data_IF_429893313059
#
_entry.id   IF_429893313059
#
_cell.length_a   1.000
_cell.length_b   1.000
_cell.length_c   1.000
_cell.angle_alpha   90.00
_cell.angle_beta   90.00
_cell.angle_gamma   90.00
#
_symmetry.space_group_name_H-M   'P 1'
#
loop_
_entity.id
_entity.type
_entity.pdbx_description
1 polymer ?
#
# COMPACT_ATOMS: atom_id res chain seq x y z
N UNK A 1 3.38 -26.01 -26.71
CA UNK A 1 2.36 -25.52 -26.14
C UNK A 1 2.06 -24.86 -24.53
N UNK A 2 1.94 -23.65 -24.72
CA UNK A 2 1.59 -23.24 -22.85
C UNK A 2 0.45 -23.97 -22.93
N UNK A 3 0.97 -24.46 -21.59
CA UNK A 3 -0.22 -24.72 -20.88
C UNK A 3 -0.88 -23.81 -20.14
N UNK A 4 -2.30 -23.28 -20.42
CA UNK A 4 -3.04 -22.07 -19.69
C UNK A 4 -2.78 -22.71 -17.99
N UNK A 5 -1.99 -22.24 -17.17
CA UNK A 5 -2.09 -22.81 -15.64
C UNK A 5 -3.88 -22.74 -15.57
N UNK A 6 -4.07 -23.68 -14.44
CA UNK A 6 -4.96 -23.85 -14.05
C UNK A 6 -5.34 -22.22 -12.75
N UNK A 7 -6.32 -21.84 -13.25
CA UNK A 7 -7.40 -20.97 -12.15
C UNK A 7 -7.14 -21.77 -10.56
N UNK A 8 -7.03 -21.15 -9.98
CA UNK A 8 -7.20 -21.63 -8.54
C UNK A 8 -7.83 -20.48 -7.66
N UNK A 9 -8.06 -19.43 -7.93
CA UNK A 9 -8.64 -18.28 -7.10
C UNK A 9 -8.78 -17.40 -7.92
N UNK A 10 -10.06 -16.51 -8.04
CA UNK A 10 -9.84 -15.33 -8.75
C UNK A 10 -10.30 -14.23 -7.51
N UNK A 11 -9.90 -13.09 -7.75
CA UNK A 11 -10.16 -11.98 -7.18
C UNK A 11 -10.35 -10.68 -7.77
N UNK A 12 -11.15 -9.64 -7.21
CA UNK A 12 -11.57 -8.38 -7.94
C UNK A 12 -10.08 -7.82 -8.75
N UNK A 13 -9.73 -7.92 -9.46
CA UNK A 13 -8.58 -7.41 -10.52
C UNK A 13 -7.18 -8.44 -10.83
N UNK A 14 -7.37 -9.38 -9.80
CA UNK A 14 -6.39 -10.49 -10.13
C UNK A 14 -7.00 -12.27 -10.10
N UNK A 15 -5.89 -12.97 -10.38
CA UNK A 15 -6.52 -13.87 -10.16
C UNK A 15 -5.21 -14.84 -9.86
N UNK A 16 -4.88 -16.25 -9.32
CA UNK A 16 -3.90 -17.37 -8.43
C UNK A 16 -4.08 -18.24 -9.43
N UNK A 17 -3.23 -18.81 -9.96
CA UNK A 17 -2.67 -19.31 -11.36
C UNK A 17 -1.94 -20.87 -10.56
N UNK A 18 -1.84 -22.10 -11.10
CA UNK A 18 -1.23 -23.14 -10.59
C UNK A 18 -0.60 -23.12 -11.80
N UNK A 19 0.82 -23.05 -12.13
CA UNK A 19 1.44 -22.97 -13.33
C UNK A 19 2.61 -24.18 -12.84
N UNK A 20 3.16 -25.45 -13.64
CA UNK A 20 4.12 -26.15 -13.58
C UNK A 20 4.23 -26.68 -11.68
N UNK A 21 3.05 -26.88 -11.36
CA UNK A 21 3.31 -27.30 -9.87
C UNK A 21 3.42 -26.04 -8.88
N UNK A 22 3.70 -24.73 -9.09
CA UNK A 22 3.69 -23.26 -8.87
C UNK A 22 2.62 -22.37 -8.28
N UNK A 23 2.40 -21.87 -7.43
CA UNK A 23 1.33 -21.06 -7.36
C UNK A 23 1.70 -19.73 -7.77
N UNK A 24 1.24 -18.89 -8.41
CA UNK A 24 1.63 -17.64 -9.30
C UNK A 24 0.27 -16.49 -9.05
N UNK A 25 0.00 -15.37 -8.90
CA UNK A 25 -0.37 -14.52 -9.00
C UNK A 25 -0.59 -13.54 -10.14
N UNK A 26 -1.29 -12.97 -10.96
CA UNK A 26 -1.64 -12.65 -11.98
C UNK A 26 -2.59 -11.62 -12.12
N UNK A 27 -2.15 -9.96 -13.20
CA UNK A 27 -3.40 -9.05 -12.89
C UNK A 27 -2.53 -8.28 -14.16
N UNK A 28 -3.13 -7.59 -14.80
CA UNK A 28 -3.29 -6.50 -15.77
C UNK A 28 -2.33 -5.49 -15.40
N UNK A 29 -0.81 -5.04 -15.94
CA UNK A 29 -0.54 -3.91 -15.44
C UNK A 29 0.54 -3.47 -17.46
N UNK A 30 0.11 -1.52 -16.45
CA UNK A 30 0.76 -1.04 -17.56
C UNK A 30 -0.88 -0.57 -18.13
N UNK A 31 -0.49 0.27 -19.45
CA UNK A 31 -1.84 1.49 -20.38
C UNK A 31 -2.35 -0.10 -21.56
N UNK A 32 -1.60 -0.61 -21.57
CA UNK A 32 -2.03 -1.86 -22.74
C UNK A 32 -2.73 -3.49 -22.00
N UNK A 33 -2.57 -3.70 -20.38
CA UNK A 33 -2.78 -4.38 -19.69
C UNK A 33 -2.46 -5.41 -19.98
N UNK A 34 -1.10 -6.02 -20.18
CA UNK A 34 -0.27 -6.80 -19.90
C UNK A 34 -0.59 -7.83 -18.38
N UNK A 35 -0.48 -9.38 -18.36
CA UNK A 35 -0.88 -9.91 -17.97
C UNK A 35 0.62 -10.44 -17.36
N UNK A 36 1.03 -9.72 -15.93
CA UNK A 36 2.19 -9.85 -14.75
C UNK A 36 1.95 -11.30 -14.36
N UNK A 37 2.70 -12.12 -13.80
CA UNK A 37 3.34 -13.42 -13.15
C UNK A 37 4.13 -13.15 -12.13
N UNK A 38 3.57 -13.44 -10.69
CA UNK A 38 4.36 -13.19 -9.69
C UNK A 38 4.27 -14.44 -8.66
N UNK A 39 5.74 -15.20 -7.69
CA UNK A 39 5.06 -16.58 -7.24
C UNK A 39 4.26 -16.43 -6.13
N UNK A 40 3.36 -16.96 -5.48
CA UNK A 40 3.26 -16.55 -4.46
C UNK A 40 3.10 -17.60 -2.92
N UNK A 41 3.87 -17.70 -2.04
CA UNK A 41 3.69 -18.45 -1.03
C UNK A 41 2.20 -18.85 -0.60
N UNK A 42 2.24 -20.58 -0.11
CA UNK A 42 0.60 -21.00 0.57
C UNK A 42 0.49 -19.89 1.80
N UNK A 43 1.12 -19.22 2.18
CA UNK A 43 1.01 -18.46 3.46
C UNK A 43 -0.38 -16.85 3.19
N UNK A 44 0.50 -16.77 1.77
CA UNK A 44 0.08 -15.47 1.11
C UNK A 44 -1.34 -15.35 0.15
N UNK A 45 -1.05 -16.90 -0.07
CA UNK A 45 -2.36 -17.75 -0.47
C UNK A 45 -3.66 -17.61 -0.47
N UNK A 46 -3.37 -17.82 1.27
CA UNK A 46 -4.31 -18.06 2.44
C UNK A 46 -4.68 -16.44 3.15
N UNK A 47 -3.60 -15.91 2.61
CA UNK A 47 -4.08 -14.19 3.05
C UNK A 47 -4.80 -13.38 2.20
N UNK A 48 -4.37 -13.80 0.66
CA UNK A 48 -5.55 -13.09 -0.25
C UNK A 48 -6.78 -13.60 -0.19
N UNK A 49 -6.99 -15.05 0.25
CA UNK A 49 -8.69 -15.10 0.31
C UNK A 49 -9.31 -14.81 1.45
N UNK A 50 -9.02 -14.25 2.71
CA UNK A 50 -9.47 -13.05 3.39
C UNK A 50 -10.02 -11.98 3.74
N UNK A 51 -9.43 -11.11 2.71
CA UNK A 51 -10.10 -9.73 2.19
C UNK A 51 -9.72 -9.06 0.88
N UNK A 52 -10.37 -8.20 0.27
CA UNK A 52 -9.75 -7.52 -0.76
C UNK A 52 -8.66 -6.75 -0.02
N UNK A 53 -8.33 -5.53 1.10
CA UNK A 53 -7.39 -5.28 1.53
C UNK A 53 -5.92 -6.37 2.02
N UNK A 54 -6.37 -7.27 2.38
CA UNK A 54 -5.03 -8.67 2.29
C UNK A 54 -4.76 -9.00 1.12
N UNK A 55 -6.04 -9.15 0.37
CA UNK A 55 -5.20 -9.19 -1.31
C UNK A 55 -4.09 -8.16 -1.84
N UNK A 56 -4.88 -7.03 -1.31
CA UNK A 56 -3.94 -5.43 -2.17
C UNK A 56 -2.44 -5.61 -1.47
N UNK A 57 -2.46 -5.82 0.13
CA UNK A 57 -1.40 -6.39 0.93
C UNK A 57 -0.45 -7.11 0.35
N UNK A 58 -1.07 -8.38 0.06
CA UNK A 58 -0.16 -9.62 -0.76
C UNK A 58 0.32 -9.27 -2.42
N UNK A 59 -0.38 -8.50 -3.24
CA UNK A 59 -0.11 -7.89 -4.49
C UNK A 59 0.89 -6.92 -4.20
N UNK A 60 1.01 -6.00 -3.16
CA UNK A 60 1.63 -5.12 -3.43
C UNK A 60 3.33 -5.64 -2.99
N UNK A 61 3.42 -6.62 -1.86
CA UNK A 61 4.16 -7.38 -1.69
C UNK A 61 4.95 -8.27 -2.32
N UNK A 62 4.22 -9.08 -3.60
CA UNK A 62 4.49 -9.61 -4.45
C UNK A 62 5.40 -8.83 -5.45
N UNK A 63 5.10 -7.68 -5.81
CA UNK A 63 5.58 -6.51 -6.69
C UNK A 63 6.41 -5.54 -6.11
N UNK A 64 6.97 -5.56 -5.22
CA UNK A 64 7.47 -4.19 -4.58
C UNK A 64 8.63 -5.21 -3.57
N UNK A 65 8.31 -6.17 -2.94
CA UNK A 65 9.11 -7.22 -2.48
C UNK A 65 9.04 -6.55 -0.95
N UNK A 66 8.12 -5.80 -0.31
CA UNK A 66 8.17 -5.29 1.33
C UNK A 66 6.17 -5.17 1.34
N UNK A 67 6.07 -5.65 2.83
CA UNK A 67 4.55 -5.32 2.78
C UNK A 67 4.50 -3.41 3.00
N UNK A 68 3.01 -2.96 2.69
CA UNK A 68 2.61 -2.05 2.87
C UNK A 68 2.83 -1.87 4.41
N UNK A 69 2.89 0.11 5.19
CA UNK A 69 3.17 -0.11 6.25
C UNK A 69 1.94 -0.35 7.35
N UNK A 70 2.14 -0.97 7.97
CA UNK A 70 0.60 -0.80 9.03
C UNK A 70 -0.04 0.66 9.31
N UNK A 71 -1.41 0.40 9.30
CA UNK A 71 -2.26 1.68 9.10
C UNK A 71 -1.56 3.08 10.60
N UNK A 72 -1.49 2.48 11.71
CA UNK A 72 -0.84 3.11 12.54
C UNK A 72 0.86 3.81 12.19
N UNK A 73 1.41 3.01 11.28
CA UNK A 73 2.71 3.21 11.01
C UNK A 73 3.20 4.20 9.81
N UNK A 74 1.61 4.63 9.27
CA UNK A 74 1.34 5.67 7.84
C UNK A 74 1.04 6.48 8.70
N UNK A 75 0.63 6.96 9.63
CA UNK A 75 -0.35 7.72 10.21
C UNK A 75 1.02 8.34 11.18
N UNK A 76 1.99 7.72 11.70
CA UNK A 76 2.86 8.31 12.34
C UNK A 76 4.45 8.88 11.22
N UNK A 77 4.52 7.99 10.22
CA UNK A 77 5.00 8.41 9.10
C UNK A 77 4.91 10.03 8.63
N UNK A 78 3.22 9.95 8.19
CA UNK A 78 2.88 10.98 8.00
C UNK A 78 2.84 12.60 8.88
N UNK A 79 3.14 12.12 10.15
CA UNK A 79 3.12 12.95 11.54
C UNK A 79 4.67 13.45 11.22
N UNK A 80 4.87 12.53 11.07
CA UNK A 80 7.06 12.88 11.45
C UNK A 80 7.08 13.87 10.09
N UNK A 81 6.94 13.63 8.88
CA UNK A 81 6.82 13.97 7.95
C UNK A 81 6.73 16.04 8.04
N UNK A 82 5.32 15.90 8.90
CA UNK A 82 4.85 17.24 8.93
C UNK A 82 5.75 18.05 10.14
N UNK A 83 6.19 17.01 10.88
CA UNK A 83 7.04 17.73 11.68
C UNK A 83 8.40 18.46 11.66
N UNK A 84 8.51 17.79 10.39
CA UNK A 84 9.93 18.63 9.42
C UNK A 84 9.78 19.54 8.63
N UNK A 85 8.37 19.55 8.06
CA UNK A 85 8.29 20.29 7.57
C UNK A 85 6.57 21.32 7.54
N UNK A 86 7.03 22.14 8.94
CA UNK A 86 5.22 22.40 9.71
C UNK A 86 4.30 23.59 8.73
N UNK A 87 5.24 24.02 8.00
CA UNK A 87 4.49 24.64 6.74
C UNK A 87 3.48 24.17 6.40
N UNK A 88 3.18 22.99 5.84
CA UNK A 88 1.98 22.38 4.99
C UNK A 88 1.06 22.08 5.94
N UNK A 89 1.17 22.63 7.70
CA UNK A 89 -0.21 22.75 8.25
C UNK A 89 -0.74 23.76 7.80
N UNK A 90 -0.08 25.07 7.09
CA UNK A 90 -0.63 26.20 6.66
C UNK A 90 -1.36 25.92 5.30
N UNK A 91 -0.46 25.34 4.58
CA UNK A 91 -1.22 24.94 3.52
C UNK A 91 -2.09 23.79 2.83
N UNK A 92 -1.89 23.39 3.95
CA UNK A 92 -3.25 22.00 4.07
C UNK A 92 -3.89 21.81 5.55
N UNK A 93 -4.85 22.62 5.41
CA UNK A 93 -5.03 22.60 6.78
C UNK A 93 -5.60 20.80 7.20
N UNK A 94 -5.84 19.94 6.40
CA UNK A 94 -6.55 19.18 6.83
C UNK A 94 -5.77 18.12 7.70
N UNK A 95 -4.22 18.64 7.63
CA UNK A 95 -2.79 17.64 8.27
C UNK A 95 -3.26 17.98 9.67
N UNK A 96 -3.86 19.19 10.12
CA UNK A 96 -4.14 19.43 11.56
C UNK A 96 -4.84 18.42 12.25
N UNK A 97 -5.45 17.30 12.04
CA UNK A 97 -6.40 16.88 12.12
C UNK A 97 -5.73 15.03 12.65
N UNK A 98 -4.37 15.42 12.32
CA UNK A 98 -3.56 14.33 12.52
C UNK A 98 -2.48 14.69 14.38
N UNK A 99 -2.79 15.90 14.59
CA UNK A 99 -2.43 16.01 15.89
C UNK A 99 -3.29 16.61 16.70
N UNK A 100 -2.70 16.58 18.12
CA UNK A 100 -3.54 16.87 19.83
C UNK A 100 -3.46 18.50 19.26
N UNK A 101 -4.15 19.15 20.34
CA UNK A 101 -3.91 20.90 20.29
C UNK A 101 -2.60 21.69 20.76
N UNK A 102 -2.21 20.26 21.57
CA UNK A 102 -1.07 20.84 22.30
C UNK A 102 0.23 21.29 21.17
N UNK A 103 0.34 20.00 20.51
CA UNK A 103 1.46 19.38 19.73
C UNK A 103 1.31 20.31 18.47
N UNK A 104 0.18 20.63 17.80
CA UNK A 104 -0.86 21.30 16.58
C UNK A 104 -0.34 22.53 16.95
N UNK A 105 -0.02 23.44 18.21
CA UNK A 105 0.31 25.02 18.60
C UNK A 105 1.40 25.14 18.36
N UNK A 106 2.19 24.18 18.62
CA UNK A 106 3.87 24.70 18.67
C UNK A 106 4.30 24.55 17.31
N UNK A 107 3.77 23.05 16.46
CA UNK A 107 3.76 23.69 14.98
C UNK A 107 3.77 24.54 14.23
N UNK A 108 2.02 25.12 14.12
CA UNK A 108 2.03 26.34 13.70
C UNK A 108 2.48 27.80 13.98
N UNK A 109 3.25 27.70 15.20
CA UNK A 109 4.34 28.70 15.70
C UNK A 109 5.92 28.45 14.73
N UNK A 110 6.29 27.65 14.58
CA UNK A 110 6.83 26.56 13.85
C UNK A 110 7.00 27.59 12.60
N UNK A 111 5.89 27.12 12.04
CA UNK A 111 5.61 27.02 10.54
C UNK A 111 5.36 28.74 10.29
N UNK A 112 4.94 30.02 11.06
CA UNK A 112 4.47 30.74 11.38
C UNK A 112 6.18 31.43 11.18
N UNK A 113 7.02 30.92 11.95
CA UNK A 113 8.30 31.77 12.16
C UNK A 113 9.23 31.67 10.85
N UNK A 114 8.87 30.04 10.23
CA UNK A 114 10.03 29.79 8.84
C UNK A 114 9.13 30.45 7.62
N UNK A 115 7.84 30.69 7.46
CA UNK A 115 7.03 31.62 6.60
C UNK A 115 7.46 32.82 6.16
N UNK A 116 8.32 33.80 7.35
CA UNK A 116 8.71 34.97 7.26
C UNK A 116 10.11 34.91 6.70
#
# INVERSE_FOLDING_TARGET
>A
MYEPGRIIHQGHGFAVLEIDGKMKVSWAEGLIGKPVFYDISEANFEKIKKSEKDANEVLFFCKYGNWPLEKEDEIEADKNFIRECPELLLEIPENQKLFDKEELEMLLKIARDKHD
#
